data_IF_196679344534
#
_entry.id   IF_196679344534
#
_cell.length_a   1.000
_cell.length_b   1.000
_cell.length_c   1.000
_cell.angle_alpha   90.00
_cell.angle_beta   90.00
_cell.angle_gamma   90.00
#
_symmetry.space_group_name_H-M   'P 1'
#
loop_
_entity.id
_entity.type
_entity.pdbx_description
1 polymer ?
#
# COMPACT_ATOMS: atom_id res chain seq x y z
N UNK A 1 -22.55 -16.24 -0.13
CA UNK A 1 -21.89 -14.80 -0.36
C UNK A 1 -22.01 -14.53 -1.72
N UNK A 2 -21.86 -13.21 -2.08
CA UNK A 2 -22.73 -13.24 -3.52
C UNK A 2 -21.74 -13.63 -4.60
N UNK A 3 -20.50 -13.88 -4.39
CA UNK A 3 -19.53 -14.18 -5.53
C UNK A 3 -19.64 -15.97 -5.50
N UNK A 4 -19.95 -15.98 -4.15
CA UNK A 4 -19.99 -17.68 -4.20
C UNK A 4 -21.34 -18.38 -4.87
N UNK A 5 -22.54 -17.56 -4.86
CA UNK A 5 -24.08 -17.75 -5.34
C UNK A 5 -23.74 -17.81 -6.98
N UNK A 6 -23.24 -16.52 -7.56
CA UNK A 6 -22.58 -16.66 -8.55
C UNK A 6 -22.48 -17.45 -9.49
N UNK A 7 -21.02 -18.05 -8.90
CA UNK A 7 -20.36 -19.09 -9.23
C UNK A 7 -21.13 -20.24 -9.65
N UNK A 8 -21.51 -20.51 -8.09
CA UNK A 8 -23.16 -21.99 -8.64
C UNK A 8 -24.43 -21.61 -9.41
N UNK A 9 -24.68 -20.62 -9.96
CA UNK A 9 -25.79 -20.10 -10.63
C UNK A 9 -25.37 -20.03 -12.03
N UNK A 10 -24.32 -19.29 -12.26
CA UNK A 10 -23.60 -19.09 -13.81
C UNK A 10 -22.63 -19.93 -13.97
N UNK A 11 -22.78 -20.92 -13.78
CA UNK A 11 -21.74 -21.92 -13.59
C UNK A 11 -20.44 -21.81 -13.90
N UNK A 12 -19.50 -20.89 -13.07
CA UNK A 12 -18.21 -20.37 -13.29
C UNK A 12 -17.58 -19.31 -14.16
N UNK A 13 -19.05 -19.00 -14.94
CA UNK A 13 -18.49 -17.72 -15.00
C UNK A 13 -17.98 -16.49 -14.95
N UNK A 14 -16.61 -15.48 -15.12
CA UNK A 14 -16.26 -14.66 -15.30
C UNK A 14 -17.34 -13.52 -14.54
N UNK A 15 -16.94 -13.09 -12.83
CA UNK A 15 -17.80 -11.74 -12.70
C UNK A 15 -17.44 -10.46 -12.63
N UNK A 16 -18.38 -9.44 -13.13
CA UNK A 16 -17.79 -8.03 -13.60
C UNK A 16 -18.75 -7.83 -12.47
N UNK A 17 -17.91 -7.19 -11.40
CA UNK A 17 -18.86 -6.35 -10.23
C UNK A 17 -18.43 -4.79 -10.31
N UNK A 18 -19.21 -4.10 -9.76
CA UNK A 18 -19.34 -2.21 -10.02
C UNK A 18 -19.47 -2.33 -8.26
N UNK A 19 -17.71 -1.56 -7.68
CA UNK A 19 -17.81 -1.85 -6.47
C UNK A 19 -18.02 -3.75 -5.56
N UNK A 20 -18.47 -3.95 -4.58
CA UNK A 20 -19.80 -3.01 -4.50
C UNK A 20 -19.40 -1.63 -3.34
N UNK A 21 -19.80 -0.88 -2.90
CA UNK A 21 -19.94 0.26 -1.76
C UNK A 21 -20.66 -0.76 -0.46
N UNK A 22 -20.13 -0.84 0.49
CA UNK A 22 -20.13 -0.78 1.78
C UNK A 22 -20.70 -0.04 2.93
N UNK A 23 -21.16 0.88 2.34
CA UNK A 23 -22.08 2.25 2.65
C UNK A 23 -22.48 2.90 2.19
N UNK A 24 -23.66 3.57 2.41
CA UNK A 24 -24.07 4.59 1.77
C UNK A 24 -24.06 6.54 2.10
N UNK A 25 -23.34 6.28 3.71
CA UNK A 25 -22.84 7.36 4.01
C UNK A 25 -21.99 8.29 3.85
N UNK A 26 -21.11 7.87 2.94
CA UNK A 26 -19.94 9.22 2.58
C UNK A 26 -20.28 9.51 0.55
N UNK A 27 -21.06 9.77 0.34
CA UNK A 27 -21.17 10.59 -1.13
C UNK A 27 -19.84 11.18 -1.14
N UNK A 28 -19.15 11.29 -2.31
CA UNK A 28 -17.78 12.08 -2.70
C UNK A 28 -16.24 11.08 -2.57
N UNK A 29 -16.70 10.22 -1.44
CA UNK A 29 -15.77 9.11 -1.15
C UNK A 29 -16.43 7.48 -1.68
N UNK A 30 -16.89 7.74 -2.48
CA UNK A 30 -17.41 6.41 -2.97
C UNK A 30 -16.62 5.27 -3.84
N UNK A 31 -15.61 5.91 -4.02
CA UNK A 31 -14.25 5.00 -4.92
C UNK A 31 -13.66 4.56 -3.38
N UNK A 32 -14.10 5.32 -2.29
CA UNK A 32 -13.44 4.10 -1.21
C UNK A 32 -14.07 3.36 -0.53
N UNK A 33 -15.18 3.38 -0.33
CA UNK A 33 -16.45 2.75 0.29
C UNK A 33 -16.42 1.51 -0.54
N UNK A 34 -16.57 1.50 -2.14
CA UNK A 34 -16.38 0.61 -3.16
C UNK A 34 -15.16 -0.32 -3.16
N UNK A 35 -14.10 0.58 -2.94
CA UNK A 35 -12.91 -0.06 -3.19
C UNK A 35 -12.36 -1.15 -1.78
N UNK A 36 -12.80 -1.27 -0.81
CA UNK A 36 -13.50 -1.97 0.15
C UNK A 36 -13.93 -3.07 0.02
N UNK A 37 -15.46 -3.29 -0.76
CA UNK A 37 -16.57 -4.31 -1.20
C UNK A 37 -15.54 -4.86 -2.41
N UNK A 38 -15.09 -4.06 -3.56
CA UNK A 38 -14.09 -4.59 -4.51
C UNK A 38 -12.92 -5.66 -4.53
N UNK A 39 -12.71 -5.46 -3.30
CA UNK A 39 -11.14 -5.90 -2.73
C UNK A 39 -11.67 -7.19 -2.14
N UNK A 40 -13.08 -7.09 -1.29
CA UNK A 40 -13.34 -8.56 -1.12
C UNK A 40 -13.67 -9.39 -1.89
N UNK A 41 -14.46 -8.59 -3.23
CA UNK A 41 -14.69 -9.52 -3.90
C UNK A 41 -14.03 -10.19 -5.20
N UNK A 42 -12.97 -9.68 -5.04
CA UNK A 42 -11.76 -10.09 -6.04
C UNK A 42 -11.43 -11.37 -5.23
N UNK A 43 -10.83 -11.07 -4.22
CA UNK A 43 -10.60 -11.90 -3.28
C UNK A 43 -11.35 -13.26 -3.16
N UNK A 44 -12.46 -12.98 -3.49
CA UNK A 44 -13.92 -14.01 -3.29
C UNK A 44 -13.85 -14.34 -4.82
N UNK A 45 -13.18 -14.43 -5.78
CA UNK A 45 -13.14 -14.69 -7.46
C UNK A 45 -14.24 -13.90 -8.28
N UNK A 46 -14.14 -12.17 -7.79
CA UNK A 46 -14.53 -11.71 -9.06
C UNK A 46 -13.41 -11.73 -10.12
N UNK A 47 -14.04 -11.51 -11.49
CA UNK A 47 -13.00 -11.33 -12.33
C UNK A 47 -12.45 -10.02 -13.00
N UNK A 48 -13.52 -9.19 -12.97
CA UNK A 48 -13.32 -7.99 -13.43
C UNK A 48 -13.93 -7.16 -12.26
N UNK A 49 -13.72 -5.77 -11.44
CA UNK A 49 -13.85 -4.91 -11.12
C UNK A 49 -14.06 -3.66 -11.73
N UNK A 50 -15.41 -3.08 -11.67
CA UNK A 50 -15.96 -1.87 -12.26
C UNK A 50 -15.42 -0.52 -11.25
N UNK A 51 -14.73 0.35 -11.49
CA UNK A 51 -13.85 1.43 -10.84
C UNK A 51 -15.53 1.89 -10.77
N UNK A 52 -15.26 2.66 -9.41
CA UNK A 52 -16.12 3.98 -9.03
C UNK A 52 -14.94 5.44 -8.72
N UNK A 53 -15.54 6.77 -8.59
CA UNK A 53 -14.81 7.53 -8.93
C UNK A 53 -15.81 7.98 -7.41
N UNK A 54 -14.43 9.11 -6.69
CA UNK A 54 -14.98 10.01 -6.22
C UNK A 54 -16.83 10.95 -6.29
N UNK A 55 -16.99 10.94 -7.31
CA UNK A 55 -18.03 12.12 -7.75
C UNK A 55 -19.33 11.04 -7.86
N UNK A 56 -19.17 9.54 -7.93
CA UNK A 56 -20.42 8.61 -8.00
C UNK A 56 -21.46 9.57 -7.17
N UNK A 57 -22.74 9.16 -7.26
CA UNK A 57 -23.76 9.89 -7.04
C UNK A 57 -23.94 11.22 -7.16
N UNK A 58 -22.67 11.97 -7.35
CA UNK A 58 -22.83 13.68 -7.48
C UNK A 58 -22.63 13.96 -8.40
N UNK A 59 -21.54 13.14 -9.69
CA UNK A 59 -21.78 14.42 -11.28
C UNK A 59 -20.55 13.47 -11.76
N UNK A 60 -20.49 13.87 -12.94
CA UNK A 60 -20.06 13.47 -14.13
C UNK A 60 -18.13 14.08 -13.54
N UNK A 61 -17.31 12.51 -13.24
CA UNK A 61 -15.97 12.70 -13.20
C UNK A 61 -15.23 14.09 -14.29
N UNK A 62 -14.22 14.36 -13.69
CA UNK A 62 -12.91 15.29 -14.44
C UNK A 62 -11.87 14.18 -14.35
N UNK A 63 -10.55 14.85 -14.87
CA UNK A 63 -9.35 13.60 -15.28
C UNK A 63 -8.71 13.52 -13.65
N UNK A 64 -8.98 14.29 -12.79
CA UNK A 64 -8.23 13.49 -11.63
C UNK A 64 -9.49 12.80 -10.61
N UNK A 65 -10.90 13.06 -10.68
CA UNK A 65 -11.27 11.61 -10.36
C UNK A 65 -11.83 10.34 -10.96
N UNK A 66 -11.14 10.47 -12.26
CA UNK A 66 -11.09 9.30 -13.06
C UNK A 66 -9.70 9.04 -12.75
N UNK A 67 -8.76 9.46 -12.47
CA UNK A 67 -7.28 9.24 -11.93
C UNK A 67 -7.29 8.09 -10.45
N UNK A 68 -7.85 9.20 -9.53
CA UNK A 68 -8.45 8.17 -8.43
C UNK A 68 -9.09 7.21 -8.53
N UNK A 69 -10.13 7.49 -9.27
CA UNK A 69 -11.01 6.02 -9.23
C UNK A 69 -9.98 4.58 -9.75
N UNK A 70 -9.43 4.80 -10.74
CA UNK A 70 -8.30 3.82 -11.19
C UNK A 70 -7.22 3.62 -10.54
N UNK A 71 -7.32 4.52 -9.29
CA UNK A 71 -5.60 3.94 -8.38
C UNK A 71 -6.59 3.22 -7.55
N UNK A 72 -7.26 3.91 -6.79
CA UNK A 72 -8.43 2.95 -5.99
C UNK A 72 -8.85 1.23 -6.17
N UNK A 73 -9.01 0.96 -7.64
CA UNK A 73 -9.23 0.06 -8.14
C UNK A 73 -8.03 -0.81 -8.13
N UNK A 74 -6.86 -0.12 -9.04
CA UNK A 74 -5.34 -1.00 -8.96
C UNK A 74 -5.05 -1.38 -7.52
N UNK A 75 -4.79 -0.82 -6.76
CA UNK A 75 -4.87 -0.89 -4.98
C UNK A 75 -6.13 -2.59 -4.58
N UNK A 76 -7.32 -2.14 -4.94
CA UNK A 76 -8.23 -3.20 -4.37
C UNK A 76 -7.83 -4.27 -5.50
N UNK A 77 -7.82 -4.25 -6.62
CA UNK A 77 -7.56 -5.62 -7.68
C UNK A 77 -6.28 -6.58 -6.94
N UNK A 78 -4.92 -5.47 -6.90
CA UNK A 78 -3.81 -6.16 -6.37
C UNK A 78 -3.55 -6.37 -4.97
N UNK A 79 -4.52 -5.99 -4.07
CA UNK A 79 -5.12 -6.49 -2.77
C UNK A 79 -5.68 -8.05 -2.77
N UNK A 80 -6.35 -7.97 -3.73
CA UNK A 80 -7.10 -9.32 -3.69
C UNK A 80 -6.24 -10.51 -4.68
N UNK A 81 -5.09 -10.41 -5.55
CA UNK A 81 -4.41 -11.12 -5.86
C UNK A 81 -3.18 -11.50 -5.01
N UNK A 82 -2.67 -11.13 -3.96
CA UNK A 82 -1.73 -10.99 -2.99
C UNK A 82 -2.70 -11.93 -2.01
N UNK A 83 -3.83 -11.21 -1.34
CA UNK A 83 -4.96 -12.06 -0.64
C UNK A 83 -5.22 -13.83 -1.40
N UNK A 84 -5.38 -14.02 -2.50
CA UNK A 84 -5.26 -15.19 -3.09
C UNK A 84 -4.30 -15.92 -3.80
N UNK A 85 -2.75 -15.22 -2.84
CA UNK A 85 -1.80 -15.94 -3.37
C UNK A 85 -1.38 -16.25 -4.80
N UNK A 86 -1.80 -15.64 -5.67
CA UNK A 86 -1.43 -15.20 -7.16
C UNK A 86 0.30 -15.43 -7.67
N UNK A 87 0.62 -16.24 -8.22
CA UNK A 87 2.08 -16.15 -8.31
C UNK A 87 2.48 -14.86 -8.81
N UNK A 88 3.86 -14.40 -8.36
CA UNK A 88 4.29 -12.46 -8.31
C UNK A 88 3.73 -11.81 -7.97
N UNK A 89 2.55 -11.68 -7.91
CA UNK A 89 1.66 -10.60 -6.77
C UNK A 89 2.68 -9.99 -5.76
N UNK A 90 2.85 -10.84 -4.63
CA UNK A 90 4.03 -10.27 -3.43
C UNK A 90 4.88 -9.25 -4.20
N UNK A 91 5.58 -9.94 -5.22
CA UNK A 91 7.10 -9.20 -5.27
C UNK A 91 7.29 -8.36 -5.36
N UNK A 92 6.06 -7.36 -5.92
CA UNK A 92 6.03 -5.73 -5.81
C UNK A 92 5.91 -5.30 -4.57
N UNK A 93 4.97 -5.84 -3.61
CA UNK A 93 5.07 -5.31 -2.18
C UNK A 93 6.66 -5.84 -1.73
N UNK A 94 7.22 -6.56 -2.00
CA UNK A 94 8.48 -7.08 -1.22
C UNK A 94 9.35 -5.94 -1.68
N UNK A 95 9.42 -5.73 -3.32
CA UNK A 95 10.73 -4.64 -3.64
C UNK A 95 10.54 -3.40 -3.26
N UNK A 96 9.43 -3.17 -3.05
CA UNK A 96 9.08 -1.36 -2.50
C UNK A 96 8.89 -1.42 -0.98
N UNK A 97 8.52 -2.34 -0.65
CA UNK A 97 9.05 -2.57 0.94
C UNK A 97 10.68 -2.61 1.66
N UNK A 98 11.47 -3.32 0.79
CA UNK A 98 12.71 -3.35 0.65
C UNK A 98 13.25 -2.06 -0.03
N UNK A 99 13.03 -1.69 -0.61
CA UNK A 99 13.37 0.00 -1.23
C UNK A 99 13.15 0.89 -0.12
N UNK A 100 11.97 0.46 0.52
CA UNK A 100 11.38 1.39 2.04
C UNK A 100 12.14 1.08 3.14
N UNK A 101 12.84 0.13 3.50
CA UNK A 101 13.88 -0.34 4.38
C UNK A 101 15.40 0.56 4.09
N UNK A 102 15.74 0.49 3.00
CA UNK A 102 16.75 0.57 2.89
C UNK A 102 16.56 2.40 2.05
N UNK A 103 15.85 2.67 2.67
CA UNK A 103 15.58 4.63 2.00
C UNK A 103 16.10 4.93 0.86
N UNK A 104 16.15 3.57 -0.01
CA UNK A 104 16.15 4.00 -1.48
C UNK A 104 14.82 4.66 -1.94
N UNK A 105 14.33 5.93 -1.82
CA UNK A 105 13.33 7.06 -1.72
C UNK A 105 13.36 6.94 -3.77
N UNK A 106 13.84 6.77 -4.61
CA UNK A 106 13.63 6.90 -6.34
C UNK A 106 13.20 5.25 -6.09
N UNK A 107 13.33 4.15 -5.78
CA UNK A 107 13.09 3.22 -5.96
C UNK A 107 11.87 2.66 -5.63
N UNK A 108 11.48 3.27 -4.33
CA UNK A 108 10.30 2.90 -3.92
C UNK A 108 9.29 4.05 -4.10
N UNK A 109 8.98 5.25 -5.18
CA UNK A 109 8.70 5.64 -5.73
C UNK A 109 8.08 5.33 -7.04
N UNK A 110 9.14 5.06 -7.95
CA UNK A 110 9.09 4.09 -8.99
C UNK A 110 8.29 2.52 -9.19
N UNK A 111 8.42 2.04 -8.10
CA UNK A 111 7.39 0.84 -7.43
C UNK A 111 6.13 1.21 -7.22
N UNK A 112 5.97 2.10 -6.95
CA UNK A 112 4.49 2.85 -6.29
C UNK A 112 3.28 2.51 -7.73
N UNK A 113 2.15 2.46 -7.15
CA UNK A 113 1.51 3.01 -8.20
C UNK A 113 0.92 3.65 -9.00
N UNK A 114 0.94 4.86 -8.19
CA UNK A 114 1.72 6.99 -8.99
C UNK A 114 2.35 7.05 -8.07
N UNK A 115 3.94 7.05 -9.30
CA UNK A 115 5.09 7.62 -8.58
C UNK A 115 5.12 8.63 -8.28
N UNK A 116 4.04 9.76 -9.33
CA UNK A 116 4.22 10.98 -8.95
C UNK A 116 3.86 11.51 -7.81
N UNK A 117 2.53 10.92 -7.48
CA UNK A 117 1.77 11.32 -6.29
C UNK A 117 2.82 10.93 -5.00
N UNK A 118 3.35 9.95 -5.14
CA UNK A 118 4.77 9.69 -4.05
C UNK A 118 5.49 10.60 -4.11
N UNK A 119 6.43 10.38 -4.68
CA UNK A 119 7.52 12.10 -5.06
C UNK A 119 6.57 13.54 -4.20
N UNK A 120 5.46 13.57 -5.12
CA UNK A 120 4.89 14.99 -4.26
C UNK A 120 4.60 14.90 -3.14
N UNK A 121 4.35 13.90 -2.24
CA UNK A 121 3.93 14.55 -1.28
C UNK A 121 5.22 14.22 -0.43
N UNK A 122 6.29 13.01 -0.86
CA UNK A 122 7.47 13.78 -0.11
C UNK A 122 8.32 14.66 0.14
N UNK A 123 8.07 15.41 -1.09
CA UNK A 123 8.83 16.69 -1.30
C UNK A 123 8.16 17.90 -1.23
N UNK A 124 6.51 17.98 -0.51
CA UNK A 124 6.57 19.06 0.03
C UNK A 124 6.79 19.36 1.53
N UNK A 125 7.38 18.87 2.53
CA UNK A 125 8.11 18.85 3.28
C UNK A 125 9.80 18.46 2.95
N UNK A 126 10.41 18.00 2.51
CA UNK A 126 11.63 17.68 2.64
C UNK A 126 11.65 17.45 0.57
N UNK A 127 12.35 18.48 -0.38
CA UNK A 127 11.85 19.23 -1.72
C UNK A 127 13.54 19.30 -1.97
N UNK A 128 14.82 18.74 -0.91
CA UNK A 128 16.06 19.08 -1.67
C UNK A 128 16.12 17.45 -2.02
N UNK A 129 16.74 17.40 -3.00
CA UNK A 129 17.41 16.45 -3.80
C UNK A 129 18.35 15.67 -2.59
N UNK A 130 18.88 16.30 -1.68
CA UNK A 130 20.14 15.53 -0.40
C UNK A 130 18.94 14.93 0.31
N UNK A 131 17.83 14.88 0.50
CA UNK A 131 16.60 14.09 1.57
C UNK A 131 15.88 13.04 0.80
N UNK A 132 16.57 12.38 -0.54
CA UNK A 132 16.48 11.23 -1.11
C UNK A 132 17.66 10.27 -0.92
N UNK A 133 18.82 10.83 0.03
CA UNK A 133 19.54 9.64 0.49
C UNK A 133 19.24 9.56 1.68
N UNK A 134 18.31 10.71 2.12
CA UNK A 134 18.41 10.54 3.96
C UNK A 134 17.68 9.23 4.49
N UNK A 135 17.87 9.01 5.75
CA UNK A 135 17.66 7.59 6.48
C UNK A 135 16.43 8.14 7.19
N UNK A 136 15.20 9.06 6.94
CA UNK A 136 14.14 9.25 7.65
C UNK A 136 13.41 9.98 6.63
N UNK A 137 12.21 10.45 6.97
CA UNK A 137 11.10 11.48 6.63
C UNK A 137 10.64 12.62 7.95
N UNK A 138 9.53 13.36 6.78
CA UNK A 138 9.32 14.15 8.01
C UNK A 138 8.39 13.92 9.16
N UNK A 139 7.85 12.61 9.32
CA UNK A 139 7.25 12.25 9.68
C UNK A 139 7.68 11.81 11.31
N UNK A 140 9.05 11.65 11.58
CA UNK A 140 10.11 10.92 12.57
C UNK A 140 11.17 11.67 12.65
N UNK A 141 11.72 12.51 11.68
CA UNK A 141 12.71 12.65 11.84
C UNK A 141 13.73 11.79 11.55
N UNK A 142 15.17 12.62 11.76
CA UNK A 142 16.36 11.32 11.72
C UNK A 142 16.49 10.85 13.45
N UNK A 143 16.14 11.32 14.59
CA UNK A 143 16.27 10.60 15.66
C UNK A 143 15.23 9.78 15.89
N UNK A 144 14.31 9.66 15.22
CA UNK A 144 12.84 8.71 15.93
C UNK A 144 12.74 7.90 14.47
N UNK A 145 12.91 7.70 13.65
CA UNK A 145 13.01 7.02 12.32
C UNK A 145 13.01 5.53 12.83
N UNK A 146 12.08 4.53 13.10
CA UNK A 146 12.15 3.08 13.32
C UNK A 146 12.92 2.10 12.35
N UNK A 147 12.81 2.52 11.39
CA UNK A 147 13.63 1.68 10.35
C UNK A 147 15.42 2.03 10.47
N UNK A 148 15.15 3.48 10.40
CA UNK A 148 16.97 3.69 10.79
C UNK A 148 17.74 3.54 12.46
N UNK A 149 16.30 3.31 13.06
CA UNK A 149 16.65 2.58 14.99
C UNK A 149 16.84 0.88 14.61
N UNK A 150 16.69 0.48 14.41
CA UNK A 150 16.53 -0.81 13.71
C UNK A 150 17.87 -1.54 12.26
N UNK A 151 18.06 -0.41 11.83
CA UNK A 151 19.19 -0.65 10.70
C UNK A 151 20.67 -0.32 11.74
N UNK A 152 20.66 0.56 12.44
CA UNK A 152 21.37 1.00 13.79
C UNK A 152 21.72 -0.05 14.78
N UNK A 153 20.51 -0.87 15.04
CA UNK A 153 20.57 -2.07 15.94
C UNK A 153 20.74 -3.32 15.48
N UNK A 154 20.91 -3.39 14.15
CA UNK A 154 21.69 -4.69 13.19
C UNK A 154 23.02 -4.27 12.90
N UNK A 155 23.36 -3.13 13.03
CA UNK A 155 25.18 -2.87 12.79
C UNK A 155 25.47 -3.20 14.10
N UNK A 156 25.36 -2.57 15.16
CA UNK A 156 25.85 -2.94 16.71
C UNK A 156 25.80 -4.92 16.96
N UNK A 157 24.66 -5.28 16.45
CA UNK A 157 24.56 -6.81 16.73
C UNK A 157 25.91 -7.60 15.23
N UNK A 158 26.23 -6.91 14.52
CA UNK A 158 27.08 -7.65 13.52
C UNK A 158 28.41 -7.29 13.89
N UNK A 159 28.14 -6.19 14.60
CA UNK A 159 30.10 -5.72 15.38
C UNK A 159 30.21 -5.77 16.04
N UNK A 160 29.36 -6.97 17.00
CA UNK A 160 29.55 -7.54 18.34
C UNK A 160 29.43 -6.31 19.48
N UNK A 161 29.17 -5.23 19.37
CA UNK A 161 29.07 -4.00 20.72
C UNK A 161 27.35 -4.49 21.24
N UNK A 162 26.41 -5.11 20.97
CA UNK A 162 25.76 -5.50 21.56
C UNK A 162 25.59 -6.39 22.56
N UNK A 163 26.25 -7.19 22.54
CA UNK A 163 27.15 -8.34 23.44
C UNK A 163 27.73 -7.88 24.47
N UNK A 164 28.99 -6.73 24.16
CA UNK A 164 29.16 -5.73 25.11
C UNK A 164 28.89 -4.81 26.27
N UNK A 165 27.64 -4.45 25.44
CA UNK A 165 26.66 -4.03 26.56
C UNK A 165 25.73 -4.78 27.46
N UNK A 166 25.56 -5.79 26.85
CA UNK A 166 24.35 -6.91 27.36
C UNK A 166 25.35 -7.19 28.77
N UNK A 167 26.79 -7.29 28.84
CA UNK A 167 27.45 -7.68 29.94
C UNK A 167 27.75 -6.16 30.90
N UNK A 168 27.35 -4.93 30.39
CA UNK A 168 27.63 -4.42 31.30
C UNK A 168 26.17 -4.05 32.43
N UNK A 169 25.46 -4.72 31.01
CA UNK A 169 23.62 -4.50 32.42
C UNK A 169 23.35 -6.16 33.07
N UNK A 170 24.67 -6.56 32.99
CA UNK A 170 24.64 -7.98 33.59
C UNK A 170 25.09 -7.82 35.25
N UNK A 171 24.21 -7.50 36.05
CA UNK A 171 25.08 -7.40 37.52
C UNK A 171 25.78 -9.00 37.48
N UNK A 172 27.78 -8.25 37.67
CA UNK A 172 28.32 -9.65 38.53
C UNK A 172 27.19 -9.64 39.64
N UNK A 173 27.53 -11.84 39.81
CA UNK A 173 27.03 -11.70 40.88
C UNK A 173 27.47 -11.42 42.26
#
# INVERSE_FOLDING_TARGET
MNIERQIKVCNGAPFYVLGPLVTDVAPGYDHITSAIGAAMAGWHGAAMLCYVTPKEHLGLPNEDDVKQGVIAYKIAAHAADVARGRPGAQDRDNALSKARFEFDWKEQFRLSLDPETAQRYHDETLPQDTFKSAHFCSMCGPKYCSMKITEDIRKMAKDGELNERLVEISPAK
#
